data_IF_283195065328
#
_entry.id   IF_283195065328
#
_cell.length_a   1.000
_cell.length_b   1.000
_cell.length_c   1.000
_cell.angle_alpha   90.00
_cell.angle_beta   90.00
_cell.angle_gamma   90.00
#
_symmetry.space_group_name_H-M   'P 1'
#
loop_
_entity.id
_entity.type
_entity.pdbx_description
1 polymer ?
#
# COMPACT_ATOMS: atom_id res chain seq x y z
N UNK A 1 -5.89 -35.85 -6.08
CA UNK A 1 -4.88 -34.85 -5.08
C UNK A 1 -5.26 -33.45 -5.32
N UNK A 2 -6.01 -32.98 -5.60
CA UNK A 2 -6.10 -31.64 -4.90
C UNK A 2 -5.07 -30.51 -4.10
N UNK A 3 -4.31 -29.81 -4.67
CA UNK A 3 -3.36 -29.09 -4.09
C UNK A 3 -3.72 -28.57 -3.12
N UNK A 4 -2.79 -28.44 -1.81
CA UNK A 4 -3.32 -27.49 -0.89
C UNK A 4 -3.75 -26.39 -1.19
N UNK A 5 -4.75 -25.48 -1.29
CA UNK A 5 -5.21 -24.42 -1.14
C UNK A 5 -3.96 -23.43 -0.66
N UNK A 6 -3.56 -22.44 -1.59
CA UNK A 6 -2.68 -21.53 -0.75
C UNK A 6 -3.22 -20.62 0.17
N UNK A 7 -3.18 -21.02 1.11
CA UNK A 7 -4.02 -20.37 2.24
C UNK A 7 -2.95 -19.48 2.97
N UNK A 8 -3.37 -18.02 2.63
CA UNK A 8 -2.62 -17.16 2.16
C UNK A 8 -3.29 -16.90 4.10
N UNK A 9 -2.03 -16.16 4.80
CA UNK A 9 -2.51 -16.46 6.69
C UNK A 9 -3.39 -15.36 6.95
N UNK A 10 -3.66 -14.33 5.93
CA UNK A 10 -4.61 -13.49 6.17
C UNK A 10 -5.54 -13.43 4.81
N UNK A 11 -7.01 -13.09 5.02
CA UNK A 11 -8.16 -12.92 3.91
C UNK A 11 -7.35 -11.15 3.29
N UNK A 12 -6.30 -10.31 3.68
CA UNK A 12 -5.80 -9.06 2.68
C UNK A 12 -5.09 -9.57 1.83
N UNK A 13 -4.50 -10.62 1.66
CA UNK A 13 -3.47 -11.28 0.40
C UNK A 13 -4.41 -11.32 -0.47
N UNK A 14 -5.64 -11.71 -0.10
CA UNK A 14 -6.83 -12.29 -1.70
C UNK A 14 -7.32 -10.98 -2.40
N UNK A 15 -7.02 -10.06 -1.59
CA UNK A 15 -7.73 -8.75 -1.97
C UNK A 15 -6.77 -7.70 -2.97
N UNK A 16 -5.88 -8.33 -3.41
CA UNK A 16 -4.62 -7.78 -4.13
C UNK A 16 -4.15 -9.24 -5.05
N UNK A 17 -4.35 -10.45 -4.85
CA UNK A 17 -4.70 -11.02 -5.81
C UNK A 17 -5.26 -11.20 -7.14
N UNK A 18 -4.36 -11.48 -8.52
CA UNK A 18 -4.98 -11.07 -9.36
C UNK A 18 -4.75 -9.62 -9.86
N UNK A 19 -3.59 -8.91 -9.26
CA UNK A 19 -3.60 -7.88 -9.45
C UNK A 19 -3.04 -7.74 -10.99
N UNK A 20 -3.74 -6.86 -12.13
CA UNK A 20 -3.31 -6.31 -13.55
C UNK A 20 -2.10 -5.33 -13.80
N UNK A 21 -0.86 -5.72 -14.39
CA UNK A 21 -0.02 -4.82 -14.76
C UNK A 21 -0.36 -3.71 -15.33
N UNK A 22 -0.51 -2.58 -15.05
CA UNK A 22 -1.07 -1.14 -15.49
C UNK A 22 0.54 0.26 -15.29
N UNK A 23 0.76 1.13 -16.40
CA UNK A 23 1.37 2.46 -16.03
C UNK A 23 0.39 3.57 -14.99
N UNK A 24 1.23 3.41 -13.85
CA UNK A 24 0.43 4.82 -13.58
C UNK A 24 0.67 5.97 -13.39
N UNK A 25 -0.15 7.18 -14.15
CA UNK A 25 0.47 8.54 -14.32
C UNK A 25 0.05 9.15 -13.02
N UNK A 26 0.33 10.02 -12.18
CA UNK A 26 0.15 11.02 -10.94
C UNK A 26 0.78 11.91 -10.80
N UNK A 27 0.27 12.79 -10.44
CA UNK A 27 1.15 14.16 -9.91
C UNK A 27 2.00 13.93 -8.74
N UNK A 28 3.45 14.47 -9.52
CA UNK A 28 4.45 14.32 -8.58
C UNK A 28 5.10 15.83 -8.36
N UNK A 29 5.52 16.53 -6.98
CA UNK A 29 6.06 17.81 -6.39
C UNK A 29 7.42 18.20 -7.33
N UNK A 30 8.03 16.73 -7.67
CA UNK A 30 9.51 16.63 -8.29
C UNK A 30 11.09 17.03 -7.28
N UNK A 31 10.25 16.62 -5.95
CA UNK A 31 11.03 16.60 -5.16
C UNK A 31 11.31 14.98 -3.94
N UNK A 32 10.01 14.89 -3.59
CA UNK A 32 9.49 13.88 -2.76
C UNK A 32 8.60 12.80 -3.33
N UNK A 33 8.26 13.05 -4.50
CA UNK A 33 7.16 12.44 -5.28
C UNK A 33 5.98 12.45 -5.02
N UNK A 34 4.43 12.20 -4.64
CA UNK A 34 3.43 12.29 -5.30
C UNK A 34 2.13 10.66 -5.03
N UNK A 35 1.46 10.73 -5.43
CA UNK A 35 0.27 12.41 -5.28
C UNK A 35 -0.06 12.98 -4.00
N UNK A 36 -0.42 13.93 -3.77
CA UNK A 36 -0.87 14.77 -2.88
C UNK A 36 -2.09 14.73 -3.02
N UNK A 37 -2.84 15.09 -1.60
CA UNK A 37 -4.43 15.18 -1.94
C UNK A 37 -4.72 15.73 -0.82
N UNK A 38 -6.16 16.00 -0.69
CA UNK A 38 -7.11 17.07 0.88
C UNK A 38 -7.74 15.63 1.40
N UNK A 39 -8.62 16.41 1.94
CA UNK A 39 -9.20 15.39 3.31
C UNK A 39 -10.48 14.75 2.23
N UNK A 40 -10.91 15.29 0.53
CA UNK A 40 -11.78 14.62 0.34
C UNK A 40 -11.03 13.81 -0.67
N UNK A 41 -9.48 13.53 -0.51
CA UNK A 41 -9.51 12.44 -1.78
C UNK A 41 -9.11 13.34 -2.88
N UNK A 42 -9.26 14.48 -3.22
CA UNK A 42 -8.92 15.37 -4.32
C UNK A 42 -7.15 15.79 -4.21
N UNK A 43 -7.40 15.36 -5.25
CA UNK A 43 -5.62 15.81 -6.06
C UNK A 43 -5.46 17.29 -5.51
N UNK A 44 -4.31 17.72 -4.77
CA UNK A 44 -3.32 19.00 -4.74
C UNK A 44 -2.86 19.31 -6.14
N UNK A 45 -3.42 19.44 -6.95
CA UNK A 45 -3.08 20.08 -8.21
C UNK A 45 -1.68 21.19 -8.20
N UNK A 46 -1.95 22.00 -6.96
CA UNK A 46 -1.46 23.12 -6.89
C UNK A 46 0.03 23.03 -6.80
N UNK A 47 0.67 21.90 -5.60
CA UNK A 47 1.70 21.27 -5.62
C UNK A 47 2.19 20.68 -7.29
N UNK A 48 1.53 20.33 -7.89
CA UNK A 48 1.76 19.57 -8.90
C UNK A 48 3.24 20.40 -9.92
N UNK A 49 4.22 19.74 -10.20
CA UNK A 49 5.50 20.37 -11.28
C UNK A 49 5.00 19.82 -12.30
N UNK A 50 4.88 18.26 -11.74
CA UNK A 50 5.01 17.26 -13.03
C UNK A 50 4.27 16.17 -13.11
N UNK A 51 3.71 15.02 -14.44
CA UNK A 51 3.10 14.22 -14.19
C UNK A 51 4.14 13.24 -13.89
N UNK A 52 4.54 12.37 -12.85
CA UNK A 52 5.27 10.65 -12.93
C UNK A 52 4.36 9.85 -13.59
N UNK A 53 5.04 8.74 -14.08
CA UNK A 53 4.71 7.29 -14.36
C UNK A 53 5.42 6.32 -13.80
N UNK A 54 4.83 5.44 -13.21
CA UNK A 54 5.16 3.95 -12.71
C UNK A 54 4.81 2.88 -12.99
N UNK A 55 5.34 1.71 -13.01
CA UNK A 55 5.15 0.32 -13.45
C UNK A 55 4.36 -0.06 -11.56
N UNK A 56 2.74 -0.62 -12.12
CA UNK A 56 2.10 -0.64 -10.57
C UNK A 56 1.30 -2.21 -11.29
N UNK A 57 0.96 -2.96 -9.85
CA UNK A 57 0.04 -3.88 -9.67
C UNK A 57 -0.83 -3.35 -9.52
N UNK A 58 -2.01 -3.60 -10.12
CA UNK A 58 -3.38 -2.99 -9.24
C UNK A 58 -4.52 -3.73 -9.91
N UNK A 59 -5.66 -3.64 -8.97
CA UNK A 59 -6.87 -4.82 -9.08
C UNK A 59 -8.18 -3.67 -10.17
N UNK A 60 -8.72 -3.93 -10.60
CA UNK A 60 -9.59 -3.36 -11.26
C UNK A 60 -11.16 -3.63 -10.58
N UNK A 61 -11.94 -2.48 -9.55
CA UNK A 61 -13.03 -2.64 -8.93
C UNK A 61 -14.47 -2.40 -9.29
N UNK A 62 -14.04 -2.10 -10.84
CA UNK A 62 -15.58 -1.60 -11.41
C UNK A 62 -15.44 -0.27 -11.74
N UNK A 63 -15.59 0.42 -12.79
CA UNK A 63 -15.97 1.56 -13.12
C UNK A 63 -14.47 1.89 -13.65
N UNK A 64 -14.45 2.89 -12.96
CA UNK A 64 -13.03 3.89 -12.79
C UNK A 64 -12.36 3.95 -11.83
N UNK A 65 -12.55 2.83 -10.72
CA UNK A 65 -11.82 2.17 -9.43
C UNK A 65 -11.09 1.50 -9.68
N UNK A 66 -9.69 1.62 -8.69
CA UNK A 66 -8.69 0.72 -8.76
C UNK A 66 -7.97 0.36 -7.11
N UNK A 67 -7.61 -0.46 -6.92
CA UNK A 67 -7.27 -0.92 -5.64
C UNK A 67 -5.97 -0.94 -6.15
N UNK A 68 -4.27 -0.48 -5.75
CA UNK A 68 -2.64 -0.76 -5.43
C UNK A 68 -2.38 -2.14 -5.00
N UNK A 69 -2.24 -2.65 -6.06
CA UNK A 69 -1.90 -4.41 -5.15
C UNK A 69 -0.23 -4.45 -5.70
N UNK A 70 0.33 -3.79 -6.30
CA UNK A 70 2.11 -3.52 -6.06
C UNK A 70 2.65 -2.29 -6.08
N UNK A 71 3.67 -2.41 -5.97
CA UNK A 71 4.56 -0.89 -6.63
C UNK A 71 5.30 -1.47 -7.24
N UNK A 72 5.72 -1.34 -8.64
CA UNK A 72 7.05 -1.74 -9.06
C UNK A 72 8.54 -1.57 -8.69
N UNK A 73 8.52 0.00 -8.67
CA UNK A 73 9.50 0.42 -8.19
C UNK A 73 10.10 0.18 -6.33
N UNK A 74 9.34 -0.63 -5.77
CA UNK A 74 9.13 -0.71 -4.72
C UNK A 74 9.95 0.46 -3.20
N UNK A 75 10.71 0.65 -3.06
CA UNK A 75 11.23 1.08 -2.09
C UNK A 75 11.71 2.75 -2.54
N UNK A 76 11.87 2.70 -3.85
CA UNK A 76 12.12 4.09 -4.84
C UNK A 76 11.37 4.61 -5.46
N UNK A 77 9.94 3.64 -4.93
CA UNK A 77 8.63 4.48 -5.84
C UNK A 77 8.50 5.96 -4.88
N UNK A 78 8.08 6.78 -6.34
CA UNK A 78 7.60 8.33 -5.45
C UNK A 78 6.07 7.60 -5.31
N UNK A 79 5.16 6.83 -4.91
CA UNK A 79 4.02 7.00 -5.02
C UNK A 79 3.85 6.81 -3.71
N UNK A 80 3.02 7.95 -2.85
CA UNK A 80 2.22 7.67 -1.83
C UNK A 80 1.27 6.81 -1.58
N UNK A 81 0.82 6.25 -2.48
CA UNK A 81 -0.11 5.23 -2.55
C UNK A 81 0.53 3.97 -1.95
N UNK A 82 -0.50 3.04 -0.86
CA UNK A 82 0.59 1.65 -0.63
C UNK A 82 -0.83 0.40 -0.87
N UNK A 83 0.08 -0.78 -0.72
CA UNK A 83 -0.67 -1.81 -0.45
C UNK A 83 -2.16 -1.76 -0.21
N UNK A 84 -3.43 -2.03 -1.24
CA UNK A 84 -5.00 -1.98 -0.34
C UNK A 84 -5.11 -0.35 -0.91
N UNK A 85 -4.49 0.73 -0.51
CA UNK A 85 -5.06 1.63 -1.24
C UNK A 85 -6.04 1.84 -2.46
N UNK A 86 -6.98 2.43 -2.49
CA UNK A 86 -8.28 2.65 -3.30
C UNK A 86 -7.96 4.02 -4.11
N UNK A 87 -8.18 3.86 -5.42
CA UNK A 87 -8.48 5.36 -6.05
C UNK A 87 -8.92 5.09 -7.35
N UNK A 88 -9.04 6.46 -7.82
CA UNK A 88 -9.77 6.64 -9.49
C UNK A 88 -9.00 7.28 -10.45
N UNK A 89 -9.17 6.70 -11.63
CA UNK A 89 -8.31 6.63 -12.93
C UNK A 89 -8.82 6.86 -14.02
N UNK A 90 -8.70 7.53 -14.56
CA UNK A 90 -9.32 7.75 -16.25
C UNK A 90 -8.75 6.66 -16.70
N UNK A 91 -8.55 5.47 -17.56
CA UNK A 91 -8.17 4.63 -18.59
C UNK A 91 -7.85 5.32 -19.76
N UNK A 92 -6.47 5.69 -20.30
CA UNK A 92 -6.54 6.24 -21.49
C UNK A 92 -6.27 4.94 -22.36
N UNK A 93 -6.36 5.06 -23.99
CA UNK A 93 -6.23 4.29 -24.95
C UNK A 93 -5.05 3.48 -24.62
N UNK A 94 -4.11 3.75 -24.82
CA UNK A 94 -3.14 3.03 -24.34
C UNK A 94 -2.95 2.46 -22.78
N UNK A 95 -3.50 2.39 -22.21
CA UNK A 95 -4.62 1.58 -20.70
C UNK A 95 -3.56 2.23 -19.62
N UNK A 96 -2.99 3.31 -19.74
CA UNK A 96 -2.17 4.19 -18.72
C UNK A 96 -3.40 4.33 -17.46
N UNK A 97 -3.38 4.27 -16.73
CA UNK A 97 -4.39 4.95 -15.58
C UNK A 97 -3.73 6.64 -15.45
N UNK A 98 -4.46 7.34 -15.66
CA UNK A 98 -4.45 8.61 -15.33
C UNK A 98 -4.91 9.04 -13.55
N UNK A 99 -4.19 8.98 -12.53
CA UNK A 99 -4.79 9.18 -11.08
C UNK A 99 -5.99 10.29 -11.16
N UNK A 100 -7.10 10.22 -10.89
CA UNK A 100 -7.77 11.40 -10.61
C UNK A 100 -8.04 11.84 -9.41
N UNK A 101 -8.58 11.01 -8.53
CA UNK A 101 -8.45 11.24 -7.05
C UNK A 101 -8.32 9.94 -5.99
N UNK A 102 -7.91 9.93 -4.41
CA UNK A 102 -8.15 9.11 -4.16
C UNK A 102 -8.70 8.87 -3.26
N UNK A 103 -9.38 7.77 -2.82
CA UNK A 103 -10.45 6.78 -2.03
C UNK A 103 -10.41 7.06 -0.92
N UNK A 104 -11.17 8.23 0.00
CA UNK A 104 -11.38 8.67 1.33
C UNK A 104 -12.66 7.74 2.02
N UNK A 105 -12.79 7.76 3.35
CA UNK A 105 -11.51 7.27 4.11
C UNK A 105 -10.91 5.92 3.55
N UNK A 106 -9.58 6.13 3.63
CA UNK A 106 -8.40 5.05 3.58
C UNK A 106 -8.89 3.45 3.84
N UNK A 107 -9.30 2.66 3.89
CA UNK A 107 -9.40 1.48 3.86
C UNK A 107 -8.15 0.77 4.72
N UNK A 108 -7.26 0.98 4.65
CA UNK A 108 -6.06 0.67 5.21
C UNK A 108 -5.07 1.91 6.21
N UNK A 109 -4.51 1.46 6.72
CA UNK A 109 -3.47 2.04 7.38
C UNK A 109 -1.92 1.22 6.99
N UNK A 110 -1.35 2.31 7.10
CA UNK A 110 0.72 1.46 6.63
C UNK A 110 1.78 2.26 7.55
N UNK A 111 2.12 1.00 7.96
CA UNK A 111 3.35 1.39 8.89
C UNK A 111 4.53 0.74 8.26
N UNK A 112 5.53 1.52 8.19
CA UNK A 112 7.33 1.48 7.69
C UNK A 112 8.27 0.93 8.80
N UNK A 113 8.72 0.29 9.03
CA UNK A 113 9.74 -0.71 9.89
C UNK A 113 10.98 -0.94 9.53
N UNK A 114 12.01 -0.47 10.06
CA UNK A 114 13.17 -1.19 9.92
C UNK A 114 13.61 -2.17 10.34
N UNK A 115 13.87 -3.45 10.20
CA UNK A 115 14.07 -4.40 10.91
C UNK A 115 15.65 -5.30 10.34
N UNK A 116 16.48 -5.75 10.99
CA UNK A 116 17.48 -6.44 11.20
C UNK A 116 18.20 -7.99 10.92
N UNK A 117 16.68 -8.54 10.69
CA UNK A 117 16.30 -9.54 10.53
C UNK A 117 15.29 -10.10 9.65
N UNK A 118 15.01 -11.54 8.72
CA UNK A 118 14.07 -12.04 8.10
C UNK A 118 12.97 -11.76 8.47
N UNK A 119 11.91 -10.96 8.33
CA UNK A 119 10.77 -10.88 8.59
C UNK A 119 10.18 -11.65 8.23
N UNK A 120 9.25 -12.73 8.78
CA UNK A 120 8.61 -13.97 8.32
C UNK A 120 7.09 -14.04 9.16
N UNK A 121 6.21 -15.51 8.66
CA UNK A 121 5.16 -15.55 9.49
C UNK A 121 4.66 -16.44 10.63
N UNK A 122 6.29 -16.46 11.08
CA UNK A 122 6.79 -16.99 12.22
C UNK A 122 6.74 -16.00 13.58
N UNK A 123 7.10 -14.72 13.38
CA UNK A 123 6.91 -13.88 14.57
C UNK A 123 5.74 -13.51 14.63
N UNK A 124 5.84 -13.48 16.08
CA UNK A 124 4.13 -13.36 16.89
C UNK A 124 3.74 -11.26 16.42
N UNK A 125 4.29 -10.92 16.05
CA UNK A 125 3.79 -9.77 15.28
C UNK A 125 2.85 -10.09 13.59
N UNK A 126 3.94 -11.07 13.18
CA UNK A 126 3.17 -11.45 11.88
C UNK A 126 1.74 -11.92 12.14
N UNK A 127 1.68 -12.78 13.45
CA UNK A 127 0.64 -13.52 13.40
C UNK A 127 -0.73 -11.96 13.87
N UNK A 128 -0.19 -11.25 14.94
CA UNK A 128 -0.85 -10.61 15.24
C UNK A 128 -1.71 -9.43 13.90
N UNK A 129 -0.70 -9.12 13.21
CA UNK A 129 -0.75 -8.31 11.50
C UNK A 129 -2.09 -9.24 10.79
N UNK A 130 -1.45 -10.60 10.61
CA UNK A 130 -2.93 -11.48 10.06
C UNK A 130 -4.13 -11.93 10.69
N UNK A 131 -3.88 -11.76 12.00
CA UNK A 131 -5.50 -12.23 12.91
C UNK A 131 -6.22 -10.39 12.73
N UNK A 132 -5.81 -9.70 12.83
CA UNK A 132 -6.54 -8.49 12.28
C UNK A 132 -6.89 -8.11 11.44
N UNK A 133 -6.72 -8.92 10.27
CA UNK A 133 -6.71 -8.94 8.31
C UNK A 133 -5.87 -8.77 8.02
N UNK A 134 -4.77 -8.02 8.24
CA UNK A 134 -3.44 -7.16 7.56
C UNK A 134 -2.69 -8.42 6.91
N UNK A 135 -1.64 -7.17 6.74
CA UNK A 135 -0.76 -8.36 5.45
C UNK A 135 1.08 -7.38 5.60
N UNK A 136 2.35 -7.85 5.45
CA UNK A 136 3.40 -7.43 5.31
C UNK A 136 3.35 -7.61 3.72
N UNK A 137 4.55 -6.44 3.68
CA UNK A 137 5.61 -6.83 1.83
C UNK A 137 6.63 -6.50 2.63
N UNK A 138 8.26 -7.30 2.26
CA UNK A 138 9.46 -6.55 2.35
C UNK A 138 9.80 -5.94 1.18
N UNK A 139 9.99 -4.76 1.74
CA UNK A 139 10.09 -3.74 0.36
C UNK A 139 11.71 -3.85 0.23
N UNK A 140 12.76 -3.90 1.31
CA UNK A 140 14.18 -3.21 0.50
C UNK A 140 14.74 -4.54 1.94
N UNK A 141 15.92 -5.44 1.61
CA UNK A 141 16.50 -6.00 2.74
C UNK A 141 16.95 -4.96 3.75
N UNK A 142 15.50 -5.23 4.79
CA UNK A 142 15.40 -5.00 6.14
C UNK A 142 14.52 -3.57 6.16
N UNK A 143 14.17 -3.58 5.15
CA UNK A 143 12.40 -2.58 5.59
C UNK A 143 11.13 -3.36 5.03
N UNK A 144 10.61 -3.31 5.84
CA UNK A 144 9.18 -4.12 5.84
C UNK A 144 7.78 -2.77 5.73
N UNK A 145 7.33 -3.29 4.91
CA UNK A 145 5.53 -2.40 5.13
C UNK A 145 4.62 -3.02 6.06
N UNK A 146 4.42 -2.72 6.78
CA UNK A 146 3.02 -3.44 7.82
C UNK A 146 1.61 -2.75 6.96
N UNK A 147 0.25 -3.41 6.29
CA UNK A 147 -0.21 -2.82 6.22
C UNK A 147 -1.82 -3.96 7.18
N UNK A 148 -2.84 -2.39 7.12
CA UNK A 148 -3.68 -3.63 8.28
C UNK A 148 -4.84 -2.42 8.24
N UNK A 149 -6.66 -2.70 8.22
CA UNK A 149 -7.40 -2.18 8.24
C UNK A 149 -7.32 -0.94 9.37
N UNK A 150 -7.92 -0.01 8.42
CA UNK A 150 -7.64 1.48 9.26
C UNK A 150 -8.45 1.96 11.11
N UNK A 151 -9.14 0.46 10.76
CA UNK A 151 -10.12 0.49 11.76
C UNK A 151 -9.52 -0.42 13.53
N UNK A 152 -7.94 -1.12 13.35
CA UNK A 152 -7.04 -1.94 13.74
C UNK A 152 -5.46 -0.91 13.57
N UNK A 153 -5.50 0.34 13.19
CA UNK A 153 -3.74 0.74 13.33
C UNK A 153 -3.84 1.33 14.50
N UNK A 154 -4.51 1.58 15.60
CA UNK A 154 -4.49 1.77 17.33
C UNK A 154 -3.90 0.73 17.70
N UNK A 155 -4.39 -0.57 17.56
CA UNK A 155 -3.87 -1.59 18.18
C UNK A 155 -2.77 -2.46 17.87
N UNK A 156 -2.37 -2.35 16.22
CA UNK A 156 -1.07 -2.70 15.71
C UNK A 156 0.09 -1.62 16.33
N UNK A 157 -0.85 -0.53 16.68
CA UNK A 157 0.23 0.30 17.13
C UNK A 157 1.01 0.39 18.38
N UNK A 158 0.17 0.17 19.31
CA UNK A 158 0.52 -0.82 20.71
C UNK A 158 1.27 -2.00 20.67
N UNK A 159 0.65 -3.12 19.46
CA UNK A 159 1.19 -4.38 19.69
C UNK A 159 2.79 -4.31 19.10
N UNK A 160 3.10 -3.23 18.18
CA UNK A 160 4.37 -2.88 17.73
C UNK A 160 5.20 -2.32 18.81
N UNK A 161 4.57 -1.50 19.71
CA UNK A 161 5.39 -1.30 21.04
C UNK A 161 5.89 -2.70 22.01
N UNK A 162 4.55 -3.17 22.23
CA UNK A 162 5.33 -4.89 22.93
C UNK A 162 6.02 -5.24 22.93
N UNK A 163 6.28 -5.62 21.59
CA UNK A 163 7.09 -6.44 21.33
C UNK A 163 8.65 -5.69 20.26
N UNK A 164 8.47 -4.97 21.38
CA UNK A 164 10.03 -4.20 21.05
C UNK A 164 10.54 -3.53 19.85
N UNK A 165 10.23 -3.44 19.04
CA UNK A 165 9.66 -2.54 17.62
C UNK A 165 10.19 -1.20 17.42
N UNK A 166 9.69 -0.75 18.71
CA UNK A 166 9.31 0.89 18.83
C UNK A 166 11.28 1.83 18.79
N UNK A 167 11.94 1.36 18.43
CA UNK A 167 12.56 2.41 17.89
C UNK A 167 13.00 2.31 16.51
N UNK A 168 12.39 2.81 16.20
CA UNK A 168 12.50 2.84 13.95
C UNK A 168 11.42 2.39 13.29
N UNK A 169 9.88 2.58 13.97
CA UNK A 169 8.76 2.97 13.07
C UNK A 169 8.77 4.54 12.93
N UNK A 170 8.49 3.97 11.49
CA UNK A 170 7.71 5.74 10.60
C UNK A 170 6.30 5.49 10.12
N UNK A 171 5.74 5.75 10.69
CA UNK A 171 4.15 5.58 10.54
C UNK A 171 4.33 6.45 9.02
N UNK A 172 3.43 5.81 7.97
CA UNK A 172 3.21 6.68 6.76
C UNK A 172 2.10 6.99 6.91
N UNK A 173 1.93 8.63 6.69
CA UNK A 173 0.13 9.07 6.98
C UNK A 173 -0.72 8.54 6.85
N UNK A 174 -1.59 8.81 7.72
CA UNK A 174 -2.68 7.90 7.57
C UNK A 174 -3.85 8.72 7.26
#
# INVERSE_FOLDING_TARGET
MASEEDSFPSGFYVLVEDAADAVLEFPADGDSGGPFWNVDGQLDLVRCKEWDQEDVGVVPLGGNRYRLAERRMGPFSGLRLYWGDEFNADKGDDGTLRLTSVCVPRPFAHFRVLTSGGFNNEYQLARHLHALGGGWEAVARGMLTLTIPSTYAGELQRLMYEEGLAPGVLPLET
#
